data_IF_919436790201
#
_entry.id   IF_919436790201
#
_cell.length_a   1.000
_cell.length_b   1.000
_cell.length_c   1.000
_cell.angle_alpha   90.00
_cell.angle_beta   90.00
_cell.angle_gamma   90.00
#
_symmetry.space_group_name_H-M   'P 1'
#
loop_
_entity.id
_entity.type
_entity.pdbx_description
1 polymer ?
#
# COMPACT_ATOMS: atom_id res chain seq x y z
N UNK A 1 -26.99 -9.31 5.32
CA UNK A 1 -26.52 -8.22 5.45
C UNK A 1 -26.39 -7.49 4.70
N UNK A 2 -25.66 -6.20 5.31
CA UNK A 2 -25.63 -5.09 4.68
C UNK A 2 -23.85 -5.05 3.92
N UNK A 3 -24.28 -5.08 2.03
CA UNK A 3 -23.17 -5.09 1.47
C UNK A 3 -21.59 -4.05 1.95
N UNK A 4 -20.57 -4.16 2.04
CA UNK A 4 -19.46 -3.60 2.44
C UNK A 4 -18.57 -3.08 0.89
N UNK A 5 -18.56 -1.90 0.98
CA UNK A 5 -17.16 -1.24 -0.09
C UNK A 5 -16.42 -1.49 0.83
N UNK A 6 -15.10 -1.61 1.51
CA UNK A 6 -13.60 -1.62 1.63
C UNK A 6 -12.93 -0.80 0.93
N UNK A 7 -12.32 0.62 1.18
CA UNK A 7 -11.41 1.33 0.14
C UNK A 7 -9.80 1.06 1.46
N UNK A 8 -8.83 0.40 0.88
CA UNK A 8 -7.52 0.63 1.76
C UNK A 8 -6.91 1.33 0.66
N UNK A 9 -6.67 2.50 1.60
CA UNK A 9 -5.87 3.64 0.87
C UNK A 9 -4.75 4.06 1.71
N UNK A 10 -3.53 4.64 0.86
CA UNK A 10 -2.10 5.16 1.41
C UNK A 10 -1.04 5.33 0.28
N UNK A 11 -0.34 5.78 0.55
CA UNK A 11 0.76 6.22 -0.50
C UNK A 11 1.45 5.23 -1.03
N UNK A 12 1.89 5.22 -2.18
CA UNK A 12 2.96 3.91 -2.63
C UNK A 12 4.15 3.61 -1.35
N UNK A 13 4.39 2.09 -1.17
CA UNK A 13 5.64 1.85 -0.22
C UNK A 13 4.63 1.77 1.73
N UNK A 14 3.38 2.44 1.96
CA UNK A 14 2.52 2.34 2.64
C UNK A 14 1.85 1.03 3.30
N UNK A 15 2.64 -0.17 3.06
CA UNK A 15 2.21 -1.84 2.92
C UNK A 15 0.72 -1.82 3.19
N UNK A 16 0.06 -0.93 2.13
CA UNK A 16 -1.58 -1.43 1.86
C UNK A 16 -1.91 -3.35 1.94
N UNK A 17 -1.12 -3.66 1.11
CA UNK A 17 -1.38 -5.02 0.41
C UNK A 17 -0.73 -5.64 1.79
N UNK A 18 0.12 -5.41 2.62
CA UNK A 18 0.55 -6.31 3.96
C UNK A 18 -0.88 -6.36 4.57
N UNK A 19 -1.43 -5.45 4.85
CA UNK A 19 -2.64 -4.99 5.85
C UNK A 19 -3.88 -5.59 5.00
N UNK A 20 -4.00 -5.30 3.63
CA UNK A 20 -5.06 -5.88 3.28
C UNK A 20 -5.48 -8.02 3.98
N UNK A 21 -4.00 -8.34 3.49
CA UNK A 21 -4.08 -9.67 3.71
C UNK A 21 -4.57 -10.15 5.32
N UNK A 22 -4.04 -9.51 6.47
CA UNK A 22 -4.18 -9.53 7.71
C UNK A 22 -6.01 -9.07 7.45
N UNK A 23 -6.14 -8.17 7.25
CA UNK A 23 -7.23 -7.25 8.21
C UNK A 23 -8.51 -7.85 7.43
N UNK A 24 -8.81 -8.01 5.95
CA UNK A 24 -9.82 -8.42 5.23
C UNK A 24 -10.35 -9.73 5.29
N UNK A 25 -9.81 -10.61 5.68
CA UNK A 25 -10.03 -11.63 5.85
C UNK A 25 -10.84 -11.95 7.36
N UNK A 26 -10.27 -11.09 8.62
CA UNK A 26 -11.32 -10.67 9.58
C UNK A 26 -12.99 -10.11 9.24
N UNK A 27 -12.53 -9.18 8.51
CA UNK A 27 -13.69 -8.42 7.83
C UNK A 27 -14.94 -9.24 7.12
N UNK A 28 -14.37 -10.22 6.70
CA UNK A 28 -15.38 -11.45 5.89
C UNK A 28 -15.29 -11.32 4.44
N UNK A 29 -14.33 -10.24 4.17
CA UNK A 29 -14.13 -9.38 2.82
C UNK A 29 -13.24 -10.06 1.94
N UNK A 30 -13.64 -11.31 1.11
CA UNK A 30 -12.49 -12.27 0.32
C UNK A 30 -12.59 -11.56 -1.17
N UNK A 31 -13.03 -10.39 -1.76
CA UNK A 31 -13.44 -10.04 -3.47
C UNK A 31 -12.15 -9.23 -2.66
N UNK A 32 -11.35 -8.97 -3.28
CA UNK A 32 -10.21 -7.85 -3.38
C UNK A 32 -9.47 -7.59 -4.54
N UNK A 33 -9.71 -6.22 -5.03
CA UNK A 33 -9.36 -5.57 -5.99
C UNK A 33 -8.57 -4.94 -6.22
N UNK A 34 -7.04 -5.12 -6.83
CA UNK A 34 -6.01 -4.44 -6.95
C UNK A 34 -5.49 -3.76 -8.26
N UNK A 35 -5.51 -2.85 -9.00
CA UNK A 35 -5.01 -2.06 -10.15
C UNK A 35 -3.68 -3.09 -10.62
N UNK A 36 -2.74 -3.22 -9.99
CA UNK A 36 -1.02 -3.89 -9.93
C UNK A 36 -1.27 -5.12 -10.20
N UNK A 37 -2.17 -5.30 -9.58
CA UNK A 37 -2.16 -6.99 -9.51
C UNK A 37 -2.41 -7.75 -10.78
N UNK A 38 -3.86 -6.95 -11.18
CA UNK A 38 -4.63 -7.01 -12.55
C UNK A 38 -3.76 -6.80 -13.66
N UNK A 39 -2.53 -5.38 -13.64
CA UNK A 39 -1.63 -5.21 -14.56
C UNK A 39 -0.90 -6.40 -14.80
N UNK A 40 -0.24 -6.84 -13.99
CA UNK A 40 0.57 -7.69 -13.84
C UNK A 40 0.27 -9.39 -14.27
N UNK A 41 -1.31 -9.17 -14.37
CA UNK A 41 -1.86 -10.71 -14.96
C UNK A 41 -1.90 -10.46 -16.39
N UNK A 42 -2.42 -8.99 -16.63
CA UNK A 42 -2.52 -8.77 -18.20
C UNK A 42 -0.68 -8.58 -18.70
N UNK A 43 -0.10 -8.22 -17.93
CA UNK A 43 1.26 -8.43 -19.27
C UNK A 43 2.69 -8.18 -17.91
N UNK A 44 3.36 -9.26 -17.45
CA UNK A 44 3.55 -10.23 -16.64
C UNK A 44 5.33 -9.30 -16.43
N UNK A 45 5.61 -9.09 -17.84
CA UNK A 45 7.18 -8.95 -18.28
C UNK A 45 6.93 -7.03 -18.35
N UNK A 46 5.87 -6.12 -18.54
CA UNK A 46 5.54 -5.21 -18.44
C UNK A 46 4.00 -4.54 -18.00
N UNK A 47 4.14 -4.48 -16.12
CA UNK A 47 2.85 -4.21 -15.89
C UNK A 47 2.04 -2.58 -16.43
N UNK A 48 3.27 -1.99 -16.56
CA UNK A 48 2.90 -0.84 -17.21
C UNK A 48 2.13 -0.21 -18.52
N UNK A 49 2.27 -1.25 -19.46
CA UNK A 49 1.65 -1.31 -20.40
C UNK A 49 0.15 -1.31 -20.58
N UNK A 50 -0.32 -2.26 -19.35
CA UNK A 50 -1.64 -2.63 -18.62
C UNK A 50 -1.84 -1.75 -17.72
N UNK A 51 -1.64 -0.65 -17.02
CA UNK A 51 -1.86 0.06 -16.64
C UNK A 51 -3.60 0.70 -17.04
N UNK A 52 -3.65 1.31 -17.68
CA UNK A 52 -4.93 1.80 -18.06
C UNK A 52 -6.06 0.63 -18.36
N UNK A 53 -5.83 -0.03 -19.08
CA UNK A 53 -6.50 -1.23 -19.05
C UNK A 53 -7.12 -1.98 -17.72
N UNK A 54 -6.36 -2.27 -17.06
CA UNK A 54 -6.21 -2.65 -15.47
C UNK A 54 -7.35 -2.00 -14.73
N UNK A 55 -6.92 -0.56 -14.58
CA UNK A 55 -8.08 0.69 -14.10
C UNK A 55 -9.28 0.55 -14.30
N UNK A 56 -9.50 0.39 -15.52
CA UNK A 56 -11.08 0.17 -16.35
C UNK A 56 -11.49 -1.26 -15.88
N UNK A 57 -10.70 -2.27 -15.84
CA UNK A 57 -11.22 -3.97 -15.67
C UNK A 57 -11.55 -3.74 -14.49
N UNK A 58 -10.71 -3.12 -13.29
CA UNK A 58 -11.08 -2.55 -11.41
C UNK A 58 -12.53 -2.29 -11.67
N UNK A 59 -12.95 -1.49 -12.54
CA UNK A 59 -14.02 -0.53 -12.16
C UNK A 59 -15.37 -1.26 -12.79
N UNK A 60 -15.01 -1.91 -13.80
CA UNK A 60 -16.05 -3.03 -14.45
C UNK A 60 -16.39 -3.86 -13.67
N UNK A 61 -15.52 -4.50 -12.70
CA UNK A 61 -15.43 -5.55 -11.64
C UNK A 61 -15.95 -4.78 -10.59
N UNK A 62 -15.68 -3.87 -10.04
CA UNK A 62 -15.87 -3.09 -8.77
C UNK A 62 -17.81 -3.04 -9.32
N UNK A 63 -18.55 -2.30 -10.65
CA UNK A 63 -19.74 -2.55 -10.38
C UNK A 63 -20.65 -3.56 -10.72
N UNK A 64 -19.80 -4.53 -11.03
CA UNK A 64 -20.26 -5.89 -11.28
C UNK A 64 -20.94 -6.32 -10.29
N UNK A 65 -19.83 -6.60 -8.86
CA UNK A 65 -20.24 -6.25 -7.51
C UNK A 65 -21.11 -5.52 -6.50
N UNK A 66 -21.37 -4.51 -7.17
CA UNK A 66 -22.35 -3.55 -6.93
C UNK A 66 -23.71 -4.12 -6.91
N UNK A 67 -23.50 -4.59 -8.49
CA UNK A 67 -24.89 -4.73 -9.66
C UNK A 67 -25.04 -6.57 -8.58
N UNK A 68 -24.28 -7.38 -7.95
CA UNK A 68 -24.57 -8.55 -7.17
C UNK A 68 -24.35 -8.92 -5.97
N UNK A 69 -25.31 -7.12 -5.47
CA UNK A 69 -24.81 -7.05 -3.66
C UNK A 69 -23.48 -8.08 -3.51
N UNK A 70 -22.54 -8.00 -3.57
CA UNK A 70 -21.01 -8.89 -2.84
C UNK A 70 -20.32 -7.74 -2.57
N UNK A 71 -20.15 -8.11 -1.16
CA UNK A 71 -19.00 -7.18 -0.52
C UNK A 71 -17.32 -7.74 -0.67
N UNK A 72 -16.43 -6.09 -0.90
CA UNK A 72 -15.43 -6.09 -2.12
C UNK A 72 -14.68 -5.16 -1.45
N UNK A 73 -13.65 -4.96 -1.45
CA UNK A 73 -12.52 -4.39 -0.88
C UNK A 73 -11.62 -3.64 -2.03
N UNK A 74 -11.33 -2.70 -2.05
CA UNK A 74 -10.52 -1.85 -3.54
C UNK A 74 -8.97 -1.42 -2.59
N UNK A 75 -7.88 -1.42 -3.28
CA UNK A 75 -6.39 -0.73 -3.00
C UNK A 75 -6.44 0.27 -3.68
N UNK A 76 -6.22 1.25 -3.36
CA UNK A 76 -5.78 2.28 -3.81
C UNK A 76 -4.54 3.69 -3.12
N UNK A 77 -4.07 4.09 -4.18
CA UNK A 77 -3.34 4.99 -3.60
C UNK A 77 -4.27 6.88 -2.96
N UNK A 78 -5.59 6.88 -3.36
CA UNK A 78 -5.92 7.86 -3.22
C UNK A 78 -5.79 9.00 -3.80
N UNK A 79 -4.55 8.94 -4.90
CA UNK A 79 -3.86 9.65 -5.11
C UNK A 79 -4.36 10.95 -6.56
N UNK A 80 -6.13 10.36 -6.16
CA UNK A 80 -7.20 10.85 -7.62
C UNK A 80 -8.73 10.32 -7.04
N UNK A 81 -9.50 11.24 -7.79
CA UNK A 81 -10.76 11.17 -7.43
C UNK A 81 -11.92 9.82 -8.03
N UNK A 82 -10.88 8.83 -8.36
CA UNK A 82 -11.77 7.85 -9.52
C UNK A 82 -12.46 7.33 -8.97
N UNK A 83 -12.70 7.02 -7.80
CA UNK A 83 -13.23 6.27 -6.56
C UNK A 83 -14.48 6.70 -6.39
N UNK A 84 -14.60 8.06 -6.03
CA UNK A 84 -15.46 8.73 -5.26
C UNK A 84 -17.02 8.11 -5.99
N UNK A 85 -17.11 8.61 -7.60
CA UNK A 85 -18.66 8.19 -8.07
C UNK A 85 -18.62 6.71 -7.76
N UNK A 86 -17.99 5.68 -7.89
CA UNK A 86 -18.15 4.29 -7.27
C UNK A 86 -19.02 3.77 -6.24
N UNK A 87 -17.94 4.95 -5.27
CA UNK A 87 -18.64 5.26 -3.84
C UNK A 87 -19.95 5.81 -3.66
N UNK A 88 -20.23 6.47 -4.17
CA UNK A 88 -21.89 7.22 -4.45
C UNK A 88 -22.76 6.40 -4.67
N UNK A 89 -22.38 5.79 -6.18
CA UNK A 89 -23.04 4.71 -6.83
C UNK A 89 -23.39 3.40 -5.29
N UNK A 90 -22.39 2.80 -4.89
CA UNK A 90 -22.36 1.96 -3.98
C UNK A 90 -23.45 2.34 -2.83
N UNK A 91 -23.16 3.31 -1.84
CA UNK A 91 -23.49 3.97 -0.86
C UNK A 91 -25.60 4.07 -0.81
N UNK A 92 -25.57 4.36 -2.69
CA UNK A 92 -26.75 4.86 -3.32
C UNK A 92 -27.69 3.20 -3.70
N UNK A 93 -27.46 2.61 -3.22
CA UNK A 93 -27.82 0.77 -3.29
C UNK A 93 -27.54 0.33 -1.91
N UNK A 94 -27.05 0.80 -1.05
CA UNK A 94 -27.67 0.37 0.49
C UNK A 94 -26.58 -0.11 0.95
N UNK A 95 -25.05 0.27 0.49
CA UNK A 95 -23.33 -0.33 1.19
C UNK A 95 -22.86 0.35 2.01
N UNK A 96 -22.27 -0.17 2.75
CA UNK A 96 -21.66 0.42 4.22
C UNK A 96 -20.40 0.58 3.19
N UNK A 97 -20.07 1.95 3.15
CA UNK A 97 -18.50 2.43 2.52
C UNK A 97 -17.61 2.53 4.30
N UNK A 98 -16.30 1.41 4.09
CA UNK A 98 -15.67 1.52 5.05
C UNK A 98 -13.83 1.33 4.60
N UNK A 99 -13.70 2.75 5.12
CA UNK A 99 -12.53 3.42 4.88
C UNK A 99 -11.12 3.25 5.86
N UNK A 100 -9.93 2.13 4.95
CA UNK A 100 -8.89 2.20 6.37
C UNK A 100 -7.97 2.94 5.40
N UNK A 101 -6.93 3.84 6.28
CA UNK A 101 -6.08 4.44 5.62
C UNK A 101 -4.83 4.56 6.35
N UNK A 102 -3.39 3.86 5.57
CA UNK A 102 -2.37 3.92 5.81
C UNK A 102 -1.40 5.45 5.71
N UNK A 103 -0.60 5.64 6.93
CA UNK A 103 0.10 6.68 6.81
C UNK A 103 1.75 6.29 7.02
N UNK A 104 2.43 6.87 6.40
CA UNK A 104 3.98 7.25 6.97
C UNK A 104 4.41 8.07 7.20
N UNK A 105 5.63 8.04 7.90
CA UNK A 105 6.20 9.47 8.14
C UNK A 105 7.09 10.48 7.10
N UNK A 106 7.07 10.00 5.83
CA UNK A 106 7.50 11.12 5.37
C UNK A 106 7.25 10.99 3.15
N UNK A 107 7.08 11.21 2.32
CA UNK A 107 7.79 11.04 0.97
C UNK A 107 8.90 10.41 0.91
N UNK A 108 9.35 10.78 1.10
CA UNK A 108 11.37 10.53 1.42
C UNK A 108 11.33 8.85 1.74
N UNK A 109 9.89 8.54 3.00
CA UNK A 109 10.31 7.27 3.16
C UNK A 109 9.48 6.58 2.41
N UNK A 110 8.30 6.81 1.85
CA UNK A 110 7.82 6.29 0.92
C UNK A 110 8.49 5.94 -0.23
N UNK A 111 10.03 6.40 -0.59
CA UNK A 111 10.55 6.43 -2.31
C UNK A 111 11.26 5.26 -1.76
N UNK A 112 12.24 5.56 -0.57
CA UNK A 112 13.18 4.66 -0.26
C UNK A 112 12.19 3.12 -0.03
N UNK A 113 11.29 3.12 0.56
CA UNK A 113 10.57 1.83 0.87
C UNK A 113 9.91 1.06 -1.02
N UNK A 114 9.74 2.20 -1.98
CA UNK A 114 9.51 1.43 -3.29
C UNK A 114 11.16 1.25 -3.49
N UNK A 115 11.93 2.28 -3.46
CA UNK A 115 12.86 1.32 -3.95
C UNK A 115 13.47 0.31 -3.47
N UNK A 116 13.31 -0.13 -2.03
CA UNK A 116 13.91 -1.69 -1.46
C UNK A 116 12.80 -2.61 -2.16
N UNK A 117 11.47 -2.35 -1.95
CA UNK A 117 10.32 -3.38 -3.28
C UNK A 117 11.20 -3.39 -4.13
N UNK A 118 11.56 -2.42 -5.17
CA UNK A 118 11.97 -2.94 -6.91
C UNK A 118 13.56 -3.29 -6.37
N UNK A 119 14.24 -3.77 -5.63
CA UNK A 119 15.30 -4.32 -5.35
C UNK A 119 15.37 -5.60 -4.87
N UNK A 120 14.00 -5.88 -4.57
CA UNK A 120 13.44 -7.64 -4.12
C UNK A 120 12.72 -7.30 -5.21
N UNK A 121 12.60 -7.05 -6.51
CA UNK A 121 11.65 -7.73 -7.65
C UNK A 121 10.33 -6.93 -7.80
N UNK A 122 10.03 -6.20 -7.26
CA UNK A 122 8.47 -5.40 -7.46
C UNK A 122 8.66 -4.19 -8.52
N UNK A 123 7.43 -3.71 -8.81
CA UNK A 123 7.39 -2.72 -9.43
C UNK A 123 8.06 -1.13 -9.22
N UNK A 124 8.78 -0.54 -10.38
CA UNK A 124 9.29 0.44 -10.12
C UNK A 124 8.18 2.01 -10.55
N UNK A 125 8.19 2.61 -9.24
CA UNK A 125 7.22 4.04 -9.79
C UNK A 125 8.05 4.91 -9.13
N UNK A 126 8.68 5.66 -10.65
CA UNK A 126 9.51 7.06 -10.68
C UNK A 126 9.05 8.10 -9.21
N UNK A 127 10.19 8.71 -8.98
CA UNK A 127 10.53 8.92 -7.18
C UNK A 127 9.04 9.96 -7.41
N UNK A 128 9.43 11.09 -8.52
CA UNK A 128 8.53 12.29 -8.47
C UNK A 128 6.56 11.66 -8.33
N UNK A 129 6.69 10.65 -8.80
CA UNK A 129 5.60 10.08 -8.88
C UNK A 129 5.32 9.59 -7.36
N UNK A 130 6.18 8.97 -6.69
CA UNK A 130 5.54 8.93 -5.37
C UNK A 130 5.54 9.41 -4.34
N UNK A 131 6.47 10.85 -4.56
CA UNK A 131 6.28 12.02 -4.34
C UNK A 131 5.09 12.81 -4.59
N UNK A 132 4.15 12.88 -5.56
CA UNK A 132 2.95 13.62 -5.37
C UNK A 132 2.22 12.79 -5.46
N UNK A 133 2.00 11.48 -5.74
CA UNK A 133 0.96 10.73 -4.83
C UNK A 133 0.59 10.69 -3.47
N UNK A 134 1.66 11.03 -2.59
CA UNK A 134 2.03 10.93 -1.10
C UNK A 134 1.19 12.51 -1.07
N UNK A 135 1.65 13.35 -1.23
CA UNK A 135 1.12 14.66 -1.05
C UNK A 135 -0.64 14.76 -1.52
N UNK A 136 -0.77 14.20 -2.66
CA UNK A 136 -2.74 14.29 -3.13
C UNK A 136 -3.16 13.41 -2.42
N UNK A 137 -2.35 12.04 -1.74
CA UNK A 137 -3.62 11.07 -0.95
C UNK A 137 -3.92 11.38 0.43
N UNK A 138 -2.95 12.05 0.78
CA UNK A 138 -3.18 12.80 1.76
C UNK A 138 -3.91 13.72 2.06
N UNK A 139 -4.46 14.47 0.92
CA UNK A 139 -5.33 15.39 1.17
C UNK A 139 -6.69 15.11 0.06
N UNK A 140 -6.43 13.68 -0.35
CA UNK A 140 -8.06 13.73 -0.83
C UNK A 140 -8.21 12.42 0.13
N UNK A 141 -8.15 11.50 1.18
CA UNK A 141 -7.90 11.70 2.20
C UNK A 141 -8.61 12.08 3.34
N UNK A 142 -8.51 13.09 3.57
CA UNK A 142 -9.54 14.69 4.14
C UNK A 142 -10.02 14.47 3.49
N UNK A 143 -9.96 15.18 2.38
CA UNK A 143 -11.07 16.34 1.79
C UNK A 143 -12.05 15.57 0.92
N UNK A 144 -11.84 14.07 0.61
CA UNK A 144 -12.86 13.56 -0.39
C UNK A 144 -13.28 11.95 -0.34
N UNK A 145 -12.22 11.65 0.42
CA UNK A 145 -13.04 9.77 0.82
C UNK A 145 -13.53 9.86 2.21
N UNK A 146 -12.81 10.65 2.95
CA UNK A 146 -13.52 10.58 4.98
C UNK A 146 -14.77 10.97 4.93
N UNK A 147 -15.39 12.39 4.78
CA UNK A 147 -16.22 12.47 4.55
C UNK A 147 -17.40 11.27 4.12
N UNK A 148 -17.22 10.68 2.98
CA UNK A 148 -18.57 9.74 2.74
C UNK A 148 -18.47 8.34 3.61
N UNK A 149 -17.29 8.08 4.52
CA UNK A 149 -16.83 6.80 5.10
C UNK A 149 -18.08 6.77 6.20
N UNK A 150 -19.24 5.70 6.02
CA UNK A 150 -19.79 5.51 6.80
C UNK A 150 -18.75 5.09 8.62
N UNK A 151 -17.41 4.11 8.42
CA UNK A 151 -16.43 4.03 9.34
C UNK A 151 -15.07 4.31 8.43
N UNK A 152 -14.33 4.38 9.44
CA UNK A 152 -13.21 4.74 9.36
C UNK A 152 -11.86 4.60 10.06
N UNK A 153 -10.42 4.35 9.33
CA UNK A 153 -9.81 3.56 10.68
C UNK A 153 -8.33 4.36 10.04
N UNK A 154 -7.60 4.92 10.82
CA UNK A 154 -5.59 5.23 10.56
C UNK A 154 -5.14 4.28 11.36
N UNK A 155 -4.19 4.22 10.43
CA UNK A 155 -2.85 3.30 10.69
C UNK A 155 -1.87 3.85 10.17
N UNK A 156 -0.97 3.71 10.70
CA UNK A 156 0.80 4.28 11.06
C UNK A 156 1.47 3.38 10.94
N UNK A 157 2.55 3.19 9.98
CA UNK A 157 3.12 2.08 9.32
C UNK A 157 4.68 2.91 8.94
N UNK A 158 4.50 3.95 9.74
CA UNK A 158 5.80 4.59 10.23
C UNK A 158 7.39 3.74 10.52
N UNK A 159 7.01 3.28 11.31
CA UNK A 159 7.56 1.69 12.11
C UNK A 159 6.69 0.58 11.99
N UNK A 160 7.23 -0.23 10.97
CA UNK A 160 6.12 -1.76 10.98
C UNK A 160 6.88 -1.86 12.92
N UNK A 161 5.82 -2.97 13.13
CA UNK A 161 4.41 -3.60 12.39
C UNK A 161 2.76 -2.37 12.40
N UNK A 162 2.22 -2.32 11.29
CA UNK A 162 1.02 -1.36 11.47
C UNK A 162 0.47 -1.17 12.73
N UNK A 163 -0.15 -0.21 12.72
CA UNK A 163 -0.77 0.22 13.82
C UNK A 163 -1.87 0.81 14.15
N UNK A 164 -2.88 1.07 14.63
CA UNK A 164 -3.85 1.72 14.68
C UNK A 164 -3.63 2.94 15.66
N UNK A 165 -3.92 4.03 14.73
CA UNK A 165 -3.54 4.76 15.60
C UNK A 165 -5.50 6.06 16.17
N UNK A 166 -5.80 5.88 15.56
CA UNK A 166 -7.26 6.87 15.54
C UNK A 166 -8.50 5.76 14.44
N UNK A 167 -9.50 5.81 14.80
CA UNK A 167 -10.91 5.10 14.17
C UNK A 167 -12.21 6.28 14.47
N UNK A 168 -13.18 5.53 13.82
CA UNK A 168 -14.54 6.74 14.04
C UNK A 168 -15.17 6.18 15.58
N UNK A 169 -14.65 5.77 16.05
CA UNK A 169 -15.08 4.85 17.49
C UNK A 169 -15.26 6.08 18.41
N UNK A 170 -13.65 5.91 18.28
CA UNK A 170 -12.78 6.86 19.88
C UNK A 170 -12.63 8.11 18.96
N UNK A 171 -12.48 8.71 17.79
CA UNK A 171 -11.95 9.83 17.42
C UNK A 171 -13.12 10.53 16.55
N UNK A 172 -13.40 11.76 16.62
CA UNK A 172 -13.85 12.89 15.65
C UNK A 172 -13.38 13.65 13.98
N UNK A 173 -13.99 13.62 13.07
CA UNK A 173 -13.63 14.05 11.85
C UNK A 173 -12.11 15.02 12.17
N UNK A 174 -12.79 16.11 12.82
CA UNK A 174 -11.98 17.60 13.59
C UNK A 174 -10.36 17.05 14.43
N UNK A 175 -10.39 15.83 14.95
CA UNK A 175 -9.37 15.20 15.80
C UNK A 175 -8.63 14.55 14.84
N UNK A 176 -9.15 13.74 14.28
CA UNK A 176 -8.63 13.19 12.87
C UNK A 176 -7.64 14.22 11.79
N UNK A 177 -8.31 15.40 11.17
CA UNK A 177 -7.69 16.30 11.03
C UNK A 177 -6.52 17.28 11.45
N UNK A 178 -7.09 17.77 12.42
CA UNK A 178 -5.89 18.07 13.45
C UNK A 178 -4.09 17.08 13.85
N UNK A 179 -4.23 15.79 13.85
CA UNK A 179 -3.52 14.51 13.80
C UNK A 179 -2.84 14.83 12.41
N UNK A 180 -3.88 14.80 11.45
CA UNK A 180 -2.94 14.81 9.93
C UNK A 180 -1.98 15.92 9.57
N UNK A 181 -2.88 17.43 10.62
CA UNK A 181 -2.29 18.43 10.07
C UNK A 181 -1.10 18.84 11.10
N UNK A 182 -1.21 18.27 12.14
CA UNK A 182 0.23 18.60 13.17
C UNK A 182 1.51 17.75 12.40
N UNK A 183 1.18 16.38 12.16
CA UNK A 183 2.12 16.03 11.46
C UNK A 183 2.65 16.44 10.30
N UNK A 184 2.77 17.60 9.80
CA UNK A 184 3.05 18.59 8.60
C UNK A 184 3.96 19.44 8.91
N UNK A 185 4.40 19.14 10.08
CA UNK A 185 5.52 20.35 10.37
C UNK A 185 6.67 20.20 10.78
N UNK A 186 7.23 18.68 10.81
CA UNK A 186 8.66 18.70 10.65
C UNK A 186 9.45 17.46 9.62
N UNK A 187 9.33 18.35 8.20
CA UNK A 187 10.51 17.86 7.54
C UNK A 187 11.65 18.06 7.86
N UNK A 188 12.04 17.24 8.72
CA UNK A 188 13.66 17.56 9.42
C UNK A 188 14.59 17.58 8.40
N UNK A 189 15.63 18.15 7.75
CA UNK A 189 16.13 18.03 7.12
C UNK A 189 17.01 16.42 6.97
N UNK A 190 17.86 16.49 5.33
CA UNK A 190 18.16 14.79 4.89
C UNK A 190 18.75 14.23 5.99
N UNK A 191 18.27 13.14 6.70
CA UNK A 191 19.09 12.14 7.62
C UNK A 191 20.13 10.71 6.69
N UNK A 192 21.13 11.12 6.37
CA UNK A 192 22.00 9.81 5.97
C UNK A 192 21.21 8.49 6.63
N UNK A 193 21.44 7.61 5.29
CA UNK A 193 20.95 6.01 5.73
C UNK A 193 20.64 5.60 6.73
N UNK A 194 19.55 5.70 7.93
CA UNK A 194 19.29 5.62 9.00
C UNK A 194 19.86 4.16 9.31
N UNK A 195 19.87 4.01 10.82
CA UNK A 195 20.63 2.28 11.29
C UNK A 195 19.26 1.66 11.12
N UNK A 196 18.00 2.24 11.35
CA UNK A 196 16.50 1.32 10.47
C UNK A 196 16.88 1.02 9.27
N UNK A 197 17.39 1.23 7.87
CA UNK A 197 17.90 0.61 6.94
C UNK A 197 18.92 -0.47 6.90
N UNK A 198 19.78 -0.10 7.95
CA UNK A 198 20.67 -1.45 8.32
C UNK A 198 19.87 -2.31 9.30
N UNK A 199 19.46 -2.12 9.99
CA UNK A 199 18.17 -2.90 10.55
C UNK A 199 17.76 -3.99 9.27
N UNK A 200 17.07 -3.65 8.50
CA UNK A 200 15.98 -3.78 7.63
C UNK A 200 16.70 -4.78 6.58
N UNK A 201 17.89 -4.00 6.24
CA UNK A 201 18.74 -5.15 5.36
C UNK A 201 19.48 -6.21 6.35
N UNK A 202 19.75 -6.19 7.79
CA UNK A 202 20.33 -7.40 8.51
C UNK A 202 18.95 -8.00 8.44
N UNK A 203 17.68 -7.82 8.78
CA UNK A 203 16.81 -8.92 8.78
C UNK A 203 16.47 -9.64 7.99
N UNK A 204 16.82 -9.03 6.13
CA UNK A 204 16.18 -9.76 5.26
C UNK A 204 17.65 -10.43 4.92
N UNK A 205 18.89 -10.06 5.47
CA UNK A 205 19.86 -11.05 5.25
C UNK A 205 19.99 -11.95 5.78
N UNK A 206 19.46 -12.29 7.32
CA UNK A 206 18.81 -13.52 8.02
C UNK A 206 17.90 -14.07 7.69
N UNK A 207 16.64 -13.54 7.13
CA UNK A 207 15.81 -14.45 6.48
C UNK A 207 16.40 -15.40 4.95
N UNK A 208 17.39 -14.49 4.46
CA UNK A 208 17.57 -15.34 3.28
C UNK A 208 18.49 -16.15 3.47
N UNK A 209 19.38 -15.84 4.42
CA UNK A 209 20.97 -17.08 5.65
C UNK A 209 19.34 -17.94 6.02
N UNK A 210 18.68 -18.02 6.45
CA UNK A 210 17.38 -19.01 6.59
C UNK A 210 17.13 -19.59 5.95
N UNK A 211 16.57 -19.23 5.21
CA UNK A 211 15.94 -20.03 3.62
C UNK A 211 17.13 -20.56 3.24
N UNK A 212 18.18 -20.25 2.61
CA UNK A 212 19.13 -20.82 2.41
C UNK A 212 20.14 -22.29 2.97
N UNK A 213 19.58 -22.43 4.35
CA UNK A 213 19.78 -22.61 4.83
C UNK A 213 18.62 -24.16 5.37
N UNK A 214 17.57 -23.48 5.19
CA UNK A 214 16.64 -24.81 5.11
C UNK A 214 16.28 -25.32 3.73
N UNK A 215 17.00 -24.35 2.63
CA UNK A 215 17.19 -25.55 1.04
C UNK A 215 18.69 -26.35 1.35
N UNK A 216 19.63 -26.17 1.99
CA UNK A 216 20.52 -26.84 2.03
C UNK A 216 20.01 -28.52 2.86
N UNK A 217 19.58 -27.94 3.87
CA UNK A 217 18.38 -29.29 5.02
C UNK A 217 17.82 -30.10 4.23
N UNK A 218 17.23 -29.79 3.05
CA UNK A 218 16.33 -30.27 2.31
C UNK A 218 16.86 -31.22 1.09
N UNK A 219 18.19 -30.91 0.70
CA UNK A 219 19.21 -31.16 -0.38
C UNK A 219 18.57 -31.12 -1.42
N UNK A 220 18.37 -29.42 -1.39
CA UNK A 220 17.19 -28.76 -2.76
C UNK A 220 18.61 -27.77 -3.49
N UNK A 221 19.19 -28.25 -3.99
CA UNK A 221 20.34 -27.48 -4.89
C UNK A 221 19.82 -25.89 -4.37
N UNK A 222 21.22 -25.04 -4.20
CA UNK A 222 21.20 -23.46 -4.14
C UNK A 222 22.06 -23.25 -5.36
N UNK A 223 21.35 -22.37 -6.02
CA UNK A 223 22.28 -21.82 -7.38
C UNK A 223 22.74 -20.45 -6.94
N UNK A 224 23.65 -20.16 -7.81
CA UNK A 224 24.31 -18.72 -7.44
C UNK A 224 23.54 -17.84 -7.79
N UNK A 225 22.26 -17.55 -8.15
CA UNK A 225 21.40 -16.95 -8.33
C UNK A 225 20.02 -16.45 -7.30
N UNK A 226 20.48 -17.77 -6.36
CA UNK A 226 20.03 -17.62 -5.47
C UNK A 226 20.15 -16.89 -4.40
N UNK A 227 21.73 -16.57 -4.18
CA UNK A 227 22.32 -16.09 -2.97
C UNK A 227 22.88 -14.47 -3.53
N UNK A 228 22.53 -14.01 -4.06
CA UNK A 228 22.71 -12.96 -5.22
C UNK A 228 21.84 -11.64 -4.31
N UNK A 229 22.08 -11.29 -3.37
CA UNK A 229 22.55 -9.37 -3.22
C UNK A 229 23.29 -9.04 -3.97
N UNK A 230 23.36 -8.25 -5.18
CA UNK A 230 24.21 -7.76 -5.47
C UNK A 230 25.07 -6.83 -4.54
N UNK A 231 26.34 -7.09 -4.24
CA UNK A 231 27.45 -6.14 -3.66
C UNK A 231 27.50 -5.17 -4.93
N UNK A 232 27.12 -3.91 -4.43
CA UNK A 232 27.99 -2.89 -5.01
C UNK A 232 29.43 -3.32 -5.57
N UNK A 233 30.04 -2.44 -6.84
CA UNK A 233 31.60 -3.00 -6.82
C UNK A 233 32.18 -1.89 -6.25
N UNK A 234 33.14 -2.72 -5.12
CA UNK A 234 33.96 -1.73 -4.62
C UNK A 234 34.92 -1.12 -5.24
N UNK A 235 35.08 0.01 -5.71
CA UNK A 235 35.83 1.21 -6.23
C UNK A 235 37.11 0.32 -7.31
N UNK A 236 36.50 0.77 -8.27
CA UNK A 236 37.82 1.60 -9.81
C UNK A 236 38.46 2.98 -9.07
N UNK A 237 39.61 2.74 -8.70
CA UNK A 237 40.04 4.17 -8.73
C UNK A 237 41.32 4.31 -10.20
N UNK A 238 40.87 4.94 -11.03
CA UNK A 238 41.95 5.91 -11.80
C UNK A 238 41.60 7.24 -12.12
#
# INVERSE_FOLDING_TARGET
>A
MTPTLCILGGCNGAGKTTLARELLPRLGLKRFLNADEIARGLSPLDPSLSAFKAGRLLLEEARSLIESKASFAIESTLSGKTYLALIREARARGYRFLLHYIVIDSGTQAVARVALRVKLGGHHVPEQDVQRRFDRSRQHFITDYLPPADEWVLWDNSVPPHRRIADSDTHTLEQLQAMMTTSNVQEAPHIEMSEMVRIGLEASRVATEKMLDYYRRMDIRVTPQMTLLEEEPAGAPH
#
